data_IF_878398710737
#
_entry.id   IF_878398710737
#
_cell.length_a   1.000
_cell.length_b   1.000
_cell.length_c   1.000
_cell.angle_alpha   90.00
_cell.angle_beta   90.00
_cell.angle_gamma   90.00
#
_symmetry.space_group_name_H-M   'P 1'
#
loop_
_entity.id
_entity.type
_entity.pdbx_description
1 polymer ?
#
# COMPACT_ATOMS: atom_id res chain seq x y z
N UNK A 1 -32.97 3.16 40.47
CA UNK A 1 -34.26 4.27 40.18
C UNK A 1 -33.95 4.60 38.65
N UNK A 2 -34.74 4.05 38.08
CA UNK A 2 -34.77 4.33 36.64
C UNK A 2 -35.40 5.23 35.96
N UNK A 3 -34.39 6.07 35.02
CA UNK A 3 -34.77 7.34 34.49
C UNK A 3 -34.97 7.26 33.58
N UNK A 4 -34.50 6.02 32.33
CA UNK A 4 -34.93 5.80 30.82
C UNK A 4 -35.67 5.35 30.57
N UNK A 5 -36.75 5.08 31.63
CA UNK A 5 -37.95 3.87 30.81
C UNK A 5 -39.14 5.06 30.54
N UNK A 6 -39.43 6.25 30.07
CA UNK A 6 -39.81 7.41 29.80
C UNK A 6 -39.62 7.94 28.83
N UNK A 7 -38.78 7.48 28.44
CA UNK A 7 -38.22 8.47 27.11
C UNK A 7 -38.23 7.44 25.85
N UNK A 8 -38.67 6.02 25.72
CA UNK A 8 -38.94 5.41 24.34
C UNK A 8 -39.76 4.54 24.94
N UNK A 9 -41.37 4.28 25.15
CA UNK A 9 -42.67 3.98 25.04
C UNK A 9 -42.13 2.78 23.68
N UNK A 10 -42.08 1.19 23.86
CA UNK A 10 -42.38 0.00 22.65
C UNK A 10 -40.79 -0.09 22.30
N UNK A 11 -39.83 -0.45 23.03
CA UNK A 11 -39.03 -1.72 22.87
C UNK A 11 -39.22 -2.66 23.48
N UNK A 12 -40.15 -3.36 23.01
CA UNK A 12 -40.40 -5.28 23.18
C UNK A 12 -39.09 -5.75 22.70
N UNK A 13 -38.39 -6.04 23.65
CA UNK A 13 -37.44 -7.37 23.53
C UNK A 13 -37.79 -8.57 23.08
N UNK A 14 -38.44 -8.69 22.20
CA UNK A 14 -38.89 -10.12 21.39
C UNK A 14 -37.41 -10.36 20.40
N UNK A 15 -36.35 -11.18 21.07
CA UNK A 15 -35.17 -11.68 20.45
C UNK A 15 -35.46 -13.01 20.85
N UNK A 16 -36.50 -13.64 19.93
CA UNK A 16 -36.74 -15.01 20.35
C UNK A 16 -36.03 -15.81 18.35
N UNK A 17 -35.07 -15.03 18.00
CA UNK A 17 -35.29 -15.64 16.83
C UNK A 17 -33.45 -15.86 16.57
N UNK A 18 -33.23 -16.80 16.97
CA UNK A 18 -31.48 -17.30 17.12
C UNK A 18 -30.98 -16.92 15.55
N UNK A 19 -31.30 -15.80 15.55
CA UNK A 19 -30.26 -14.85 14.15
C UNK A 19 -28.92 -14.51 14.84
N UNK A 20 -27.77 -15.64 14.50
CA UNK A 20 -26.56 -14.94 14.97
C UNK A 20 -26.28 -13.77 13.72
N UNK A 21 -26.27 -12.84 14.74
CA UNK A 21 -25.67 -11.52 13.89
C UNK A 21 -24.41 -11.12 13.23
N UNK A 22 -24.30 -11.48 12.31
CA UNK A 22 -22.75 -12.04 11.06
C UNK A 22 -22.38 -10.18 11.44
N UNK A 23 -22.91 -9.40 10.95
CA UNK A 23 -22.45 -8.03 11.14
C UNK A 23 -21.68 -7.57 12.31
N UNK A 24 -21.59 -7.42 13.61
CA UNK A 24 -21.19 -7.44 14.72
C UNK A 24 -19.87 -8.28 15.20
N UNK A 25 -19.80 -9.31 14.82
CA UNK A 25 -18.47 -10.14 15.07
C UNK A 25 -17.43 -9.45 13.56
N UNK A 26 -18.16 -9.45 12.36
CA UNK A 26 -17.19 -9.13 11.51
C UNK A 26 -16.52 -7.23 11.73
N UNK A 27 -17.59 -6.67 12.05
CA UNK A 27 -17.15 -4.99 12.44
C UNK A 27 -16.21 -5.17 13.77
N UNK A 28 -16.06 -5.95 14.64
CA UNK A 28 -15.05 -6.03 15.73
C UNK A 28 -14.13 -6.97 15.61
N UNK A 29 -14.16 -7.36 14.67
CA UNK A 29 -12.80 -8.91 13.96
C UNK A 29 -11.67 -8.35 14.80
N UNK A 30 -10.87 -8.81 15.18
CA UNK A 30 -9.54 -8.36 15.55
C UNK A 30 -8.67 -9.06 14.56
N UNK A 31 -8.10 -7.83 13.92
CA UNK A 31 -6.96 -8.36 13.07
C UNK A 31 -6.15 -9.22 13.63
N UNK A 32 -5.87 -10.84 12.75
CA UNK A 32 -5.42 -11.84 12.78
C UNK A 32 -3.72 -11.74 12.89
N UNK A 33 -2.97 -11.85 13.74
CA UNK A 33 -1.41 -11.68 13.89
C UNK A 33 -1.06 -11.88 12.43
N UNK A 34 -0.41 -11.43 11.88
CA UNK A 34 0.18 -11.77 10.02
C UNK A 34 1.19 -12.93 10.91
N UNK A 35 1.41 -14.24 10.38
CA UNK A 35 2.37 -14.84 10.07
C UNK A 35 3.27 -14.00 9.92
N UNK A 36 4.54 -13.54 10.73
CA UNK A 36 5.68 -13.45 10.53
C UNK A 36 6.46 -13.86 8.93
N UNK A 37 6.23 -13.81 7.62
CA UNK A 37 6.53 -13.95 6.56
C UNK A 37 8.30 -13.37 6.43
N UNK A 38 9.06 -13.48 6.87
CA UNK A 38 10.75 -13.76 6.95
C UNK A 38 11.45 -13.89 5.85
N UNK A 39 10.62 -14.02 4.51
CA UNK A 39 11.27 -14.81 3.38
C UNK A 39 11.44 -12.94 2.59
N UNK A 40 12.70 -12.87 2.42
CA UNK A 40 13.35 -12.23 1.72
C UNK A 40 13.82 -12.43 0.58
N UNK A 41 13.48 -11.58 -0.69
CA UNK A 41 14.25 -12.19 -1.75
C UNK A 41 15.26 -12.46 -1.87
N UNK A 42 15.93 -13.22 -2.57
CA UNK A 42 16.81 -14.12 -2.37
C UNK A 42 18.27 -13.54 -3.43
N UNK A 43 17.80 -12.39 -4.49
CA UNK A 43 18.57 -11.32 -4.59
C UNK A 43 18.68 -10.30 -4.51
N UNK A 44 19.50 -9.05 -4.46
CA UNK A 44 19.26 -7.45 -4.28
C UNK A 44 18.29 -7.08 -5.67
N UNK A 45 17.46 -6.24 -5.74
CA UNK A 45 16.32 -6.39 -6.70
C UNK A 45 15.71 -6.62 -7.27
N UNK A 46 15.98 -8.68 -7.19
CA UNK A 46 14.86 -8.74 -7.61
C UNK A 46 13.23 -8.56 -7.88
N UNK A 47 12.88 -7.84 -6.23
CA UNK A 47 11.92 -7.38 -6.07
C UNK A 47 11.95 -6.12 -4.86
N UNK A 48 11.03 -4.95 -5.67
CA UNK A 48 10.78 -3.86 -5.50
C UNK A 48 9.87 -3.08 -5.03
N UNK A 49 9.77 -2.92 -3.62
CA UNK A 49 9.00 -2.35 -2.94
C UNK A 49 8.33 -0.77 -3.38
N UNK A 50 7.21 -0.19 -3.83
CA UNK A 50 7.44 1.38 -4.10
C UNK A 50 5.97 2.10 -3.22
N UNK A 51 6.34 2.74 -2.47
CA UNK A 51 5.31 3.93 -2.29
C UNK A 51 5.27 5.02 -2.22
N UNK A 52 4.41 6.20 -2.47
CA UNK A 52 4.15 7.47 -2.90
C UNK A 52 3.44 7.94 -1.24
N UNK A 53 4.08 8.85 -0.68
CA UNK A 53 3.72 9.92 0.53
C UNK A 53 3.16 11.30 0.42
N UNK A 54 2.49 11.43 0.43
CA UNK A 54 1.84 12.96 0.25
C UNK A 54 0.52 13.36 -0.15
N UNK A 55 -0.05 14.21 -0.34
CA UNK A 55 0.71 16.00 -0.43
C UNK A 55 0.93 16.35 1.46
N UNK A 56 2.25 16.53 1.73
CA UNK A 56 2.78 16.95 2.75
C UNK A 56 1.41 18.75 3.16
N UNK A 57 1.16 18.90 3.98
CA UNK A 57 0.87 20.35 3.66
C UNK A 57 0.74 21.71 3.75
N UNK A 58 2.84 21.75 3.92
CA UNK A 58 3.29 21.97 3.68
C UNK A 58 4.61 22.07 2.99
N UNK A 59 4.67 22.45 1.68
CA UNK A 59 6.12 22.40 0.44
C UNK A 59 7.24 22.65 1.36
N UNK A 60 8.25 21.88 0.77
CA UNK A 60 9.57 22.69 0.65
C UNK A 60 9.95 24.26 0.11
N UNK A 61 10.45 24.63 0.35
CA UNK A 61 10.96 25.88 0.07
C UNK A 61 11.32 25.87 -1.80
N UNK A 62 11.49 24.29 -1.85
CA UNK A 62 11.59 24.10 -3.22
C UNK A 62 10.31 23.66 -4.11
N UNK A 63 9.38 23.56 -3.23
CA UNK A 63 8.04 23.26 -3.40
C UNK A 63 7.51 21.90 -3.71
N UNK A 64 8.31 20.97 -2.78
CA UNK A 64 8.38 19.38 -2.80
C UNK A 64 7.27 19.21 -1.85
N UNK A 65 6.21 18.36 -2.10
CA UNK A 65 5.27 18.17 -1.18
C UNK A 65 4.81 16.39 -1.01
N UNK A 66 5.81 15.61 -1.96
CA UNK A 66 5.65 14.40 -1.96
C UNK A 66 7.05 13.83 -1.96
N UNK A 67 7.17 12.32 -1.92
CA UNK A 67 8.08 11.51 -1.89
C UNK A 67 7.55 9.96 -2.27
N UNK A 68 8.19 9.87 -3.50
CA UNK A 68 8.32 8.21 -3.50
C UNK A 68 9.71 7.55 -3.15
N UNK A 69 9.45 6.63 -2.07
CA UNK A 69 10.50 5.25 -1.80
C UNK A 69 10.23 4.18 -2.57
N UNK A 70 11.54 4.04 -2.78
CA UNK A 70 11.56 2.71 -3.43
C UNK A 70 12.64 1.90 -2.61
N UNK A 71 12.05 0.33 -2.12
CA UNK A 71 12.83 -0.18 -1.12
C UNK A 71 13.49 -1.43 -1.49
N UNK A 72 14.50 -2.29 -1.67
CA UNK A 72 14.96 -3.22 -1.99
C UNK A 72 14.35 -4.49 -1.10
N UNK A 73 14.04 -5.67 -1.44
CA UNK A 73 13.33 -6.49 -0.49
C UNK A 73 14.61 -7.49 0.29
N UNK A 74 15.39 -7.80 -0.60
CA UNK A 74 16.67 -8.04 -0.34
C UNK A 74 17.27 -7.67 0.89
N UNK A 75 17.86 -6.23 0.45
CA UNK A 75 19.11 -5.40 1.06
C UNK A 75 18.56 -4.35 1.86
N UNK A 76 17.06 -4.48 1.67
CA UNK A 76 16.32 -3.20 2.88
C UNK A 76 16.83 -1.36 2.50
N UNK A 77 17.78 -1.65 1.52
CA UNK A 77 18.19 -0.24 1.12
C UNK A 77 17.55 0.56 0.53
N UNK A 78 17.22 1.78 0.85
CA UNK A 78 16.11 2.32 0.62
C UNK A 78 16.67 3.97 -0.23
N UNK A 79 15.80 3.80 -1.37
CA UNK A 79 16.25 5.09 -2.59
C UNK A 79 14.82 6.14 -2.18
N UNK A 80 14.63 7.95 -2.13
CA UNK A 80 13.94 8.38 -1.95
C UNK A 80 14.13 9.68 -2.72
N UNK A 81 13.06 10.24 -3.69
CA UNK A 81 13.18 11.37 -4.59
C UNK A 81 11.75 12.18 -3.99
N UNK A 82 12.14 13.34 -3.84
CA UNK A 82 11.75 14.34 -3.36
C UNK A 82 10.37 14.86 -5.27
N UNK A 83 9.36 15.18 -5.19
CA UNK A 83 8.17 15.32 -5.83
C UNK A 83 7.38 16.69 -5.49
N UNK A 84 7.19 17.20 -6.19
CA UNK A 84 6.72 18.11 -6.16
C UNK A 84 4.78 18.21 -6.98
N UNK A 85 4.45 17.00 -7.72
CA UNK A 85 3.31 16.10 -8.12
C UNK A 85 3.19 14.84 -8.55
N UNK A 86 2.36 14.10 -8.16
CA UNK A 86 2.68 12.31 -8.46
C UNK A 86 2.54 12.11 -10.10
N UNK A 87 2.58 12.62 -10.95
CA UNK A 87 2.38 12.31 -12.03
C UNK A 87 4.41 12.73 -12.22
N UNK A 88 4.91 12.73 -11.42
CA UNK A 88 6.56 12.70 -11.56
C UNK A 88 7.00 11.31 -11.03
N UNK A 89 5.76 10.42 -10.47
CA UNK A 89 6.21 8.91 -10.35
C UNK A 89 6.64 8.25 -11.17
N UNK A 90 6.19 8.33 -12.60
CA UNK A 90 6.45 7.40 -13.65
C UNK A 90 7.74 7.48 -14.26
N UNK A 91 8.17 9.10 -14.61
CA UNK A 91 9.82 9.36 -15.20
C UNK A 91 10.40 8.89 -13.99
N UNK A 92 10.66 9.13 -12.69
CA UNK A 92 11.35 8.71 -11.71
C UNK A 92 11.57 7.42 -11.59
N UNK A 93 10.76 6.73 -11.43
CA UNK A 93 10.66 5.35 -11.50
C UNK A 93 11.15 4.33 -12.63
N UNK A 94 11.03 5.24 -14.02
CA UNK A 94 11.94 4.73 -15.07
C UNK A 94 13.09 4.76 -15.27
N UNK A 95 13.75 6.15 -14.69
CA UNK A 95 15.14 6.82 -14.45
C UNK A 95 15.55 5.77 -13.37
N UNK A 96 14.93 5.28 -12.11
CA UNK A 96 15.59 4.18 -11.44
C UNK A 96 15.74 2.70 -11.61
N UNK A 97 14.81 2.28 -12.39
CA UNK A 97 15.07 0.78 -13.18
C UNK A 97 16.10 1.28 -14.06
N UNK A 98 16.11 2.29 -15.23
CA UNK A 98 17.55 2.38 -15.90
C UNK A 98 18.46 2.99 -15.21
N UNK A 99 18.56 2.95 -14.00
CA UNK A 99 20.21 3.50 -13.62
C UNK A 99 20.25 2.14 -12.76
N UNK A 100 19.71 1.49 -12.45
CA UNK A 100 19.94 -0.26 -11.73
C UNK A 100 20.53 -0.99 -12.87
N UNK A 101 20.26 -0.94 -14.00
CA UNK A 101 20.54 -2.19 -14.89
C UNK A 101 21.82 -1.25 -15.67
N UNK A 102 22.14 -0.10 -15.71
CA UNK A 102 23.39 0.49 -15.89
C UNK A 102 24.46 0.01 -14.69
N UNK A 103 23.89 0.91 -13.44
CA UNK A 103 25.26 0.61 -12.87
C UNK A 103 25.76 -0.50 -11.58
N UNK A 104 24.12 -1.25 -11.28
CA UNK A 104 24.78 -2.77 -10.93
C UNK A 104 24.48 -3.54 -12.36
N UNK A 105 24.02 -3.71 -12.83
CA UNK A 105 23.89 -4.77 -14.03
C UNK A 105 22.88 -5.86 -13.63
N UNK A 106 22.29 -5.15 -13.05
CA UNK A 106 20.83 -6.02 -12.27
C UNK A 106 19.75 -5.66 -12.92
N UNK A 107 18.60 -6.99 -13.42
CA UNK A 107 17.40 -7.10 -13.62
C UNK A 107 16.71 -7.37 -12.49
N UNK A 108 15.63 -5.73 -12.60
CA UNK A 108 14.15 -5.78 -11.60
C UNK A 108 13.32 -7.61 -12.00
N UNK A 109 12.53 -7.90 -11.27
CA UNK A 109 11.87 -8.67 -11.84
C UNK A 109 10.53 -8.54 -11.50
N UNK A 110 10.00 -7.89 -10.05
CA UNK A 110 8.50 -7.93 -9.59
C UNK A 110 8.81 -6.39 -9.21
N UNK A 111 8.10 -5.54 -9.23
CA UNK A 111 7.58 -4.53 -8.46
C UNK A 111 6.28 -4.66 -7.83
N UNK A 112 6.31 -3.96 -6.36
CA UNK A 112 5.13 -3.98 -5.67
C UNK A 112 4.43 -2.85 -5.06
N UNK A 113 3.44 -2.44 -5.38
CA UNK A 113 2.98 -1.06 -4.84
C UNK A 113 1.91 -1.26 -4.16
N UNK A 114 0.69 -0.45 -3.41
CA UNK A 114 -0.44 -0.34 -3.26
C UNK A 114 -1.30 0.29 -5.32
N UNK A 115 -2.28 0.07 -4.96
CA UNK A 115 -2.88 0.17 -5.87
C UNK A 115 -3.00 1.88 -6.97
N UNK A 116 -1.83 2.90 -6.75
CA UNK A 116 -1.85 4.13 -7.11
C UNK A 116 -1.66 3.95 -8.52
N UNK A 117 -2.80 4.56 -9.19
CA UNK A 117 -2.60 4.83 -10.66
C UNK A 117 -1.13 5.35 -11.17
N UNK A 118 -0.29 6.12 -10.65
CA UNK A 118 0.73 6.55 -10.97
C UNK A 118 2.06 5.56 -11.24
N UNK A 119 1.65 4.11 -10.66
CA UNK A 119 2.54 3.04 -11.00
C UNK A 119 2.00 2.53 -12.11
N UNK A 120 1.07 2.67 -12.66
CA UNK A 120 -0.03 1.68 -13.64
C UNK A 120 1.19 1.99 -14.83
N UNK A 121 1.96 0.73 -15.70
CA UNK A 121 2.93 1.25 -16.76
C UNK A 121 2.95 0.36 -17.33
N UNK A 122 2.30 -0.46 -17.73
CA UNK A 122 1.73 -1.97 -18.26
C UNK A 122 2.83 -2.25 -19.21
N UNK A 123 2.71 -1.08 -20.09
CA UNK A 123 3.67 -1.34 -21.67
C UNK A 123 5.13 -1.75 -21.55
N UNK A 124 5.49 -0.78 -20.41
CA UNK A 124 6.78 -0.39 -20.24
C UNK A 124 7.24 -1.84 -19.28
N UNK A 125 6.64 -2.08 -18.60
CA UNK A 125 6.58 -3.41 -17.51
C UNK A 125 7.12 -4.33 -18.49
N UNK A 126 6.39 -5.17 -19.37
CA UNK A 126 5.70 -5.61 -20.53
C UNK A 126 7.72 -5.81 -20.89
N UNK A 127 7.52 -4.85 -21.76
CA UNK A 127 8.72 -4.31 -22.74
C UNK A 127 10.26 -5.16 -21.88
N UNK A 128 10.12 -4.50 -20.42
CA UNK A 128 11.16 -4.97 -19.26
C UNK A 128 11.27 -6.54 -18.23
N UNK A 129 9.91 -6.83 -19.06
CA UNK A 129 9.79 -8.25 -18.19
C UNK A 129 9.98 -8.51 -16.45
N UNK A 130 8.95 -7.06 -16.80
CA UNK A 130 8.83 -6.80 -14.98
C UNK A 130 7.46 -7.25 -14.91
N UNK A 131 7.26 -7.96 -13.47
CA UNK A 131 5.90 -8.43 -13.16
C UNK A 131 5.88 -7.29 -11.84
N UNK A 132 4.59 -6.48 -11.95
CA UNK A 132 3.72 -5.69 -11.55
C UNK A 132 2.71 -6.10 -10.57
N UNK A 133 2.99 -6.29 -9.29
CA UNK A 133 2.23 -6.71 -8.45
C UNK A 133 1.38 -5.57 -7.57
N UNK A 134 0.33 -5.37 -7.20
CA UNK A 134 -0.58 -4.69 -6.57
C UNK A 134 -1.04 -5.21 -4.97
N UNK A 135 -1.26 -4.78 -3.96
CA UNK A 135 -2.32 -4.96 -2.87
C UNK A 135 -3.45 -5.24 -3.20
N UNK A 136 -4.20 -6.29 -2.85
CA UNK A 136 -5.69 -6.21 -3.13
C UNK A 136 -6.29 -5.37 -2.27
N UNK A 137 -7.84 -4.80 -2.61
CA UNK A 137 -8.19 -3.67 -2.54
C UNK A 137 -9.43 -3.90 -0.99
N UNK A 138 -9.33 -5.35 -0.93
CA UNK A 138 -10.13 -5.51 0.02
C UNK A 138 -9.14 -5.82 1.42
N UNK A 139 -8.26 -5.34 1.48
CA UNK A 139 -7.85 -5.53 2.87
C UNK A 139 -7.95 -4.52 3.89
N UNK A 140 -9.01 -4.49 4.80
CA UNK A 140 -9.43 -3.42 5.98
C UNK A 140 -8.03 -3.13 6.94
#
# INVERSE_FOLDING_TARGET
MSFLSNIVPNVSHSCKDNHVCTVCPLAKQKRLPFPHNNHLSPCAFDILHVDIWGPYHVSTIEGYRYFLTVVDDCTRTTWIYLMKSKSETTPLLVFFITMIQTQFHALIKHIKSDNGQEFSMPDFYASKGIIYQHSCVETP
#
